data_IF_047397766281
#
_entry.id   IF_047397766281
#
_cell.length_a   1.000
_cell.length_b   1.000
_cell.length_c   1.000
_cell.angle_alpha   90.00
_cell.angle_beta   90.00
_cell.angle_gamma   90.00
#
_symmetry.space_group_name_H-M   'P 1'
#
loop_
_entity.id
_entity.type
_entity.pdbx_description
1 polymer ?
#
# COMPACT_ATOMS: atom_id res chain seq x y z
N UNK A 1 -4.62 -7.94 -8.24
CA UNK A 1 -3.45 -6.85 -9.23
C UNK A 1 -4.63 -6.03 -9.25
N UNK A 2 -5.60 -6.15 -10.09
CA UNK A 2 -6.47 -4.89 -10.63
C UNK A 2 -7.31 -4.10 -9.73
N UNK A 3 -8.14 -4.79 -8.98
CA UNK A 3 -8.27 -4.25 -7.56
C UNK A 3 -7.42 -3.13 -6.57
N UNK A 4 -6.16 -3.69 -6.83
CA UNK A 4 -5.40 -3.00 -6.17
C UNK A 4 -4.75 -0.88 -6.86
N UNK A 5 -4.88 -1.41 -8.38
CA UNK A 5 -4.29 -0.37 -9.29
C UNK A 5 -5.88 0.38 -9.48
N UNK A 6 -7.27 -0.50 -9.30
CA UNK A 6 -7.69 0.98 -8.89
C UNK A 6 -8.27 2.13 -8.04
N UNK A 7 -8.23 0.93 -6.71
CA UNK A 7 -7.74 1.68 -5.77
C UNK A 7 -6.98 2.52 -5.64
N UNK A 8 -5.73 2.77 -5.88
CA UNK A 8 -4.45 3.49 -5.99
C UNK A 8 -5.06 4.83 -7.05
N UNK A 9 -5.83 4.46 -8.09
CA UNK A 9 -6.03 5.35 -9.15
C UNK A 9 -7.05 6.17 -8.40
N UNK A 10 -7.92 5.87 -7.83
CA UNK A 10 -9.24 6.49 -6.85
C UNK A 10 -8.40 7.36 -6.08
N UNK A 11 -7.62 6.95 -5.31
CA UNK A 11 -6.91 7.68 -4.29
C UNK A 11 -5.94 8.88 -4.67
N UNK A 12 -5.42 8.59 -6.20
CA UNK A 12 -4.78 10.20 -6.87
C UNK A 12 -5.81 10.45 -6.59
N UNK A 13 -7.06 10.41 -7.44
CA UNK A 13 -8.26 11.53 -7.66
C UNK A 13 -8.54 12.12 -6.57
N UNK A 14 -8.98 11.02 -5.18
CA UNK A 14 -9.40 11.73 -4.08
C UNK A 14 -8.26 12.98 -2.98
N UNK A 15 -7.07 12.25 -4.25
CA UNK A 15 -6.11 13.35 -2.90
C UNK A 15 -5.53 14.37 -4.14
N UNK A 16 -6.59 14.60 -4.89
CA UNK A 16 -6.37 16.20 -5.84
C UNK A 16 -7.34 16.61 -5.73
N UNK A 17 -8.45 15.84 -5.43
CA UNK A 17 -10.08 16.40 -4.58
C UNK A 17 -9.14 17.40 -3.58
N UNK A 18 -8.90 16.52 -2.35
CA UNK A 18 -8.58 16.97 -0.93
C UNK A 18 -7.54 17.79 -0.66
N UNK A 19 -6.23 17.73 -1.46
CA UNK A 19 -5.16 18.49 -1.22
C UNK A 19 -4.34 19.49 -2.87
N UNK A 20 -5.88 20.40 -3.35
CA UNK A 20 -5.50 21.25 -4.28
C UNK A 20 -4.18 22.17 -4.60
N UNK A 21 -3.42 22.80 -3.49
CA UNK A 21 -2.72 23.56 -2.77
C UNK A 21 -1.11 22.98 -3.10
N UNK A 22 -1.04 21.71 -3.29
CA UNK A 22 0.73 20.88 -3.27
C UNK A 22 0.81 21.16 -5.06
N UNK A 23 2.18 21.72 -4.87
CA UNK A 23 2.82 21.89 -6.37
C UNK A 23 3.17 20.98 -6.64
N UNK A 24 2.16 20.40 -8.42
CA UNK A 24 2.57 19.20 -8.87
C UNK A 24 3.80 19.42 -9.91
N UNK A 25 4.77 18.58 -10.14
CA UNK A 25 5.78 18.70 -10.94
C UNK A 25 5.39 18.17 -12.44
N UNK A 26 4.35 17.99 -12.56
CA UNK A 26 3.64 16.84 -13.62
C UNK A 26 2.06 17.18 -13.47
N UNK A 27 1.45 17.87 -14.14
CA UNK A 27 0.17 18.13 -14.49
C UNK A 27 -0.51 16.97 -15.63
N UNK A 28 -0.99 16.18 -15.71
CA UNK A 28 -2.16 15.30 -16.20
C UNK A 28 -3.13 15.67 -16.54
N UNK A 29 -3.93 15.59 -17.01
CA UNK A 29 -5.24 15.92 -17.39
C UNK A 29 -6.33 14.94 -16.80
N UNK A 30 -6.98 15.60 -16.66
CA UNK A 30 -7.82 14.96 -15.42
C UNK A 30 -9.22 13.40 -16.14
N UNK A 31 -9.48 13.89 -17.36
CA UNK A 31 -10.16 13.32 -18.06
C UNK A 31 -9.46 11.85 -18.46
N UNK A 32 -8.07 11.40 -18.40
CA UNK A 32 -7.43 10.19 -18.81
C UNK A 32 -7.54 9.72 -17.44
N UNK A 33 -7.09 9.68 -16.09
CA UNK A 33 -7.65 8.76 -14.96
C UNK A 33 -9.38 8.51 -15.27
N UNK A 34 -9.84 9.56 -15.62
CA UNK A 34 -11.51 8.94 -15.59
C UNK A 34 -11.41 8.13 -16.13
N UNK A 35 -11.41 7.90 -18.02
CA UNK A 35 -11.20 6.76 -19.07
C UNK A 35 -10.59 5.55 -18.00
N UNK A 36 -9.70 5.72 -17.44
CA UNK A 36 -8.70 4.27 -16.75
C UNK A 36 -9.45 3.58 -16.07
N UNK A 37 -10.27 4.74 -15.19
CA UNK A 37 -11.17 3.82 -13.87
C UNK A 37 -12.43 3.07 -14.69
N UNK A 38 -12.97 4.04 -15.60
CA UNK A 38 -14.02 3.60 -16.43
C UNK A 38 -13.66 2.08 -17.06
N UNK A 39 -12.48 1.88 -17.94
CA UNK A 39 -12.02 0.98 -18.27
C UNK A 39 -11.90 -0.19 -17.17
N UNK A 40 -11.18 0.11 -15.92
CA UNK A 40 -10.67 -0.54 -15.35
C UNK A 40 -11.77 -1.47 -14.16
N UNK A 41 -13.15 -0.39 -13.84
CA UNK A 41 -14.38 -1.26 -13.72
C UNK A 41 -14.70 -2.52 -14.32
N UNK A 42 -14.97 -1.79 -15.74
CA UNK A 42 -15.68 -2.76 -16.83
C UNK A 42 -14.80 -4.13 -16.91
N UNK A 43 -13.21 -4.41 -16.81
CA UNK A 43 -11.92 -5.22 -16.92
C UNK A 43 -12.49 -5.73 -14.94
N UNK A 44 -12.43 -5.88 -14.33
CA UNK A 44 -12.92 -6.12 -13.19
C UNK A 44 -14.40 -6.61 -13.36
N UNK A 45 -15.39 -6.22 -13.91
CA UNK A 45 -16.90 -6.50 -14.12
C UNK A 45 -16.77 -8.39 -14.77
N UNK A 46 -15.91 -8.11 -16.18
CA UNK A 46 -15.69 -9.06 -17.17
C UNK A 46 -15.09 -10.29 -16.39
N UNK A 47 -13.65 -9.81 -15.95
CA UNK A 47 -12.75 -10.93 -15.31
C UNK A 47 -13.66 -11.82 -13.56
N UNK A 48 -14.62 -10.53 -13.38
CA UNK A 48 -15.65 -11.48 -12.07
C UNK A 48 -15.97 -12.67 -12.54
N UNK A 49 -16.64 -12.56 -14.06
CA UNK A 49 -17.42 -13.57 -14.32
C UNK A 49 -16.63 -14.73 -14.92
N UNK A 50 -14.98 -14.76 -15.55
CA UNK A 50 -14.74 -15.34 -16.55
C UNK A 50 -13.73 -16.46 -15.13
N UNK A 51 -12.95 -15.31 -14.98
CA UNK A 51 -11.56 -15.52 -13.51
C UNK A 51 -11.96 -15.04 -12.17
N UNK A 52 -12.90 -15.53 -11.57
CA UNK A 52 -13.29 -14.99 -10.27
C UNK A 52 -11.64 -15.28 -8.94
N UNK A 53 -11.06 -16.61 -9.54
CA UNK A 53 -10.16 -17.16 -9.08
C UNK A 53 -8.86 -15.67 -8.10
N UNK A 54 -8.90 -15.14 -9.50
CA UNK A 54 -7.97 -14.05 -9.54
C UNK A 54 -8.35 -12.49 -8.95
N UNK A 55 -9.60 -12.26 -9.06
CA UNK A 55 -10.04 -11.62 -7.88
C UNK A 55 -10.28 -11.41 -6.47
N UNK A 56 -10.62 -13.55 -6.50
CA UNK A 56 -10.46 -13.67 -4.71
C UNK A 56 -8.90 -13.55 -4.24
N UNK A 57 -8.06 -13.97 -5.20
CA UNK A 57 -6.78 -14.00 -4.54
C UNK A 57 -6.33 -12.57 -4.47
N UNK A 58 -6.52 -11.16 -5.15
CA UNK A 58 -6.69 -10.34 -4.88
C UNK A 58 -7.11 -9.10 -3.64
N UNK A 59 -8.05 -9.60 -3.27
CA UNK A 59 -8.92 -9.25 -2.40
C UNK A 59 -8.58 -9.85 -1.10
N UNK A 60 -8.27 -10.91 -1.42
CA UNK A 60 -7.52 -11.69 -0.23
C UNK A 60 -5.89 -10.89 0.34
N UNK A 61 -4.99 -10.70 -0.60
CA UNK A 61 -4.01 -10.20 -0.20
C UNK A 61 -4.27 -8.21 0.25
N UNK A 62 -5.18 -8.04 -0.06
CA UNK A 62 -5.69 -6.67 0.33
C UNK A 62 -6.26 -6.55 1.92
N UNK A 63 -6.89 -7.59 2.10
CA UNK A 63 -7.51 -7.94 3.25
C UNK A 63 -6.23 -8.40 3.93
N UNK A 64 -5.33 -8.84 3.79
CA UNK A 64 -3.78 -9.25 4.90
C UNK A 64 -3.07 -7.98 5.09
N UNK A 65 -3.05 -6.90 4.49
CA UNK A 65 -2.61 -6.36 4.39
C UNK A 65 -3.17 -5.04 5.86
N UNK A 66 -4.57 -5.50 6.20
CA UNK A 66 -5.22 -4.97 7.31
C UNK A 66 -4.45 -5.43 8.56
N UNK A 67 -4.82 -7.08 8.36
CA UNK A 67 -3.96 -7.36 9.58
C UNK A 67 -2.34 -7.21 10.09
N UNK A 68 -1.80 -7.23 9.12
CA UNK A 68 -0.33 -6.71 9.06
C UNK A 68 -0.10 -5.67 9.58
N UNK A 69 -1.41 -4.04 9.23
CA UNK A 69 -1.23 -2.85 10.08
C UNK A 69 -1.15 -2.98 10.89
N UNK A 70 -2.22 -4.16 12.13
CA UNK A 70 -2.73 -4.17 13.46
C UNK A 70 -1.48 -4.00 13.99
N UNK A 71 -0.75 -6.05 13.23
CA UNK A 71 0.56 -5.85 14.49
C UNK A 71 1.60 -5.09 14.43
N UNK A 72 1.82 -4.58 12.78
CA UNK A 72 2.99 -3.66 12.72
C UNK A 72 2.94 -2.61 13.50
N UNK A 73 1.88 -1.79 13.28
CA UNK A 73 1.31 -0.30 13.63
C UNK A 73 0.49 0.15 15.01
N UNK A 74 -0.62 -0.41 14.53
CA UNK A 74 -1.77 -0.30 16.04
C UNK A 74 -1.66 -0.98 16.96
N UNK A 75 -0.91 -2.04 17.38
CA UNK A 75 -0.33 -2.54 18.40
C UNK A 75 0.85 -1.86 19.45
N UNK A 76 0.57 -0.88 20.21
CA UNK A 76 1.02 0.13 20.60
C UNK A 76 1.83 -0.45 21.88
N UNK A 77 0.76 -1.99 22.69
CA UNK A 77 1.80 -2.64 23.37
C UNK A 77 2.31 -3.79 23.56
N UNK A 78 3.48 -3.94 22.23
CA UNK A 78 4.07 -4.85 22.19
C UNK A 78 4.88 -5.06 23.51
N UNK A 79 4.38 -6.70 23.47
CA UNK A 79 5.37 -7.47 24.62
C UNK A 79 6.99 -7.56 24.19
N UNK A 80 7.54 -6.43 25.72
CA UNK A 80 9.21 -6.82 25.76
C UNK A 80 9.59 -7.68 24.83
N UNK A 81 9.73 -9.25 24.88
CA UNK A 81 9.68 -10.65 24.19
C UNK A 81 9.87 -10.30 22.50
N UNK A 82 8.67 -9.51 22.42
CA UNK A 82 8.89 -9.30 20.29
C UNK A 82 9.39 -8.48 20.26
N UNK A 83 9.57 -6.93 20.95
CA UNK A 83 10.34 -6.24 20.68
C UNK A 83 12.24 -6.54 20.38
N UNK A 84 12.36 -7.58 21.88
CA UNK A 84 13.98 -7.96 21.65
C UNK A 84 14.12 -9.07 20.59
N UNK A 85 13.43 -9.62 19.91
CA UNK A 85 13.00 -10.57 18.89
C UNK A 85 13.55 -9.90 17.69
N UNK A 86 12.90 -8.67 17.47
CA UNK A 86 12.92 -7.85 16.48
C UNK A 86 13.94 -6.91 16.23
N UNK A 87 14.33 -6.80 17.56
CA UNK A 87 15.52 -5.65 17.52
C UNK A 87 17.17 -6.39 17.16
N UNK A 88 17.07 -7.93 18.01
CA UNK A 88 18.10 -9.23 17.63
C UNK A 88 18.13 -9.54 16.35
N UNK A 89 17.11 -9.35 15.41
CA UNK A 89 16.98 -9.70 13.88
C UNK A 89 17.50 -8.61 12.88
N UNK A 90 16.85 -7.57 12.91
CA UNK A 90 17.58 -6.16 12.98
C UNK A 90 18.90 -6.19 13.32
N UNK A 91 19.36 -5.82 14.40
CA UNK A 91 20.94 -6.15 14.95
C UNK A 91 21.45 -7.06 13.91
N UNK A 92 21.30 -8.30 13.52
CA UNK A 92 21.51 -9.35 12.65
C UNK A 92 21.90 -8.61 11.34
N UNK A 93 20.64 -8.71 10.54
CA UNK A 93 20.59 -7.63 9.55
C UNK A 93 21.40 -6.77 9.27
N UNK A 94 21.61 -5.50 10.06
CA UNK A 94 22.72 -4.36 10.16
C UNK A 94 23.73 -4.97 9.83
N UNK A 95 24.39 -6.26 10.51
CA UNK A 95 25.89 -6.54 10.82
C UNK A 95 26.22 -7.38 9.22
N UNK A 96 25.06 -7.76 8.76
CA UNK A 96 25.50 -8.90 7.64
C UNK A 96 25.37 -7.64 6.24
N UNK A 97 24.50 -6.84 6.38
CA UNK A 97 24.91 -5.60 5.41
C UNK A 97 25.68 -4.37 5.01
N UNK A 98 26.47 -4.06 6.81
CA UNK A 98 27.27 -3.45 7.20
C UNK A 98 26.77 -2.63 7.07
N UNK A 99 25.01 -1.91 7.86
CA UNK A 99 24.27 -0.95 7.49
C UNK A 99 24.28 -0.04 8.99
N UNK A 100 25.10 1.07 9.07
CA UNK A 100 24.86 2.00 10.23
C UNK A 100 23.08 2.62 10.44
N UNK A 101 22.83 2.89 11.42
CA UNK A 101 21.33 3.43 11.84
C UNK A 101 21.88 4.64 11.29
N UNK A 102 20.63 5.15 11.07
CA UNK A 102 20.73 6.57 10.32
C UNK A 102 20.69 7.11 12.01
N UNK A 103 21.83 8.53 12.50
CA UNK A 103 21.81 9.14 13.80
C UNK A 103 20.69 10.12 13.39
N UNK A 104 19.54 9.61 14.03
CA UNK A 104 18.96 10.93 14.59
C UNK A 104 18.89 12.26 15.33
N UNK A 105 19.91 13.01 14.68
CA UNK A 105 20.44 14.38 15.27
C UNK A 105 18.90 15.38 15.13
N UNK A 106 19.01 15.28 16.46
CA UNK A 106 18.21 16.02 17.16
C UNK A 106 18.22 17.32 16.92
#
# INVERSE_FOLDING_TARGET
MFLGILMTTVGLIVLRFKYPTRERPIKVPIIIPIIFITILVMLIGTSAVTDFENIKTSLLLLGTAVPAYIFGVAWEKKPKSFNTQYNSFAMTLQKIFHVVHEEHTD
#
